data_IF_358493368864
#
_entry.id   IF_358493368864
#
_cell.length_a   1.000
_cell.length_b   1.000
_cell.length_c   1.000
_cell.angle_alpha   90.00
_cell.angle_beta   90.00
_cell.angle_gamma   90.00
#
_symmetry.space_group_name_H-M   'P 1'
#
loop_
_entity.id
_entity.type
_entity.pdbx_description
1 polymer ?
#
# COMPACT_ATOMS: atom_id res chain seq x y z
N UNK A 1 -9.67 2.86 5.54
CA UNK A 1 -11.06 3.53 4.47
C UNK A 1 -12.17 4.44 5.37
N UNK A 2 -12.80 2.75 5.64
CA UNK A 2 -13.95 3.35 6.10
C UNK A 2 -14.31 4.29 7.46
N UNK A 3 -13.25 4.31 8.23
CA UNK A 3 -13.11 5.32 9.38
C UNK A 3 -13.09 6.73 8.75
N UNK A 4 -12.21 7.18 8.06
CA UNK A 4 -12.07 8.57 7.00
C UNK A 4 -12.97 8.66 6.25
N UNK A 5 -14.35 8.00 5.57
CA UNK A 5 -15.50 8.26 5.25
C UNK A 5 -16.73 8.74 6.34
N UNK A 6 -16.51 8.53 7.34
CA UNK A 6 -16.93 9.08 9.02
C UNK A 6 -16.59 10.06 9.44
N UNK A 7 -15.52 10.49 8.72
CA UNK A 7 -14.46 12.16 8.73
C UNK A 7 -13.87 11.99 9.82
N UNK A 8 -13.42 11.08 10.36
CA UNK A 8 -12.43 10.65 11.30
C UNK A 8 -11.08 11.32 10.49
N UNK A 9 -9.58 11.17 11.47
CA UNK A 9 -8.43 11.21 11.43
C UNK A 9 -8.03 10.16 12.10
N UNK A 10 -7.14 9.42 10.95
CA UNK A 10 -6.77 7.97 11.21
C UNK A 10 -5.01 8.05 10.94
N UNK A 11 -4.80 7.05 11.68
CA UNK A 11 -3.18 7.12 11.65
C UNK A 11 -2.73 5.54 11.67
N UNK A 12 -1.97 5.41 10.97
CA UNK A 12 -1.42 4.20 10.76
C UNK A 12 0.13 3.73 11.04
N UNK A 13 0.09 3.40 12.14
CA UNK A 13 1.72 3.14 11.89
C UNK A 13 2.65 1.67 11.61
N UNK A 14 2.92 1.59 10.31
CA UNK A 14 3.23 0.62 10.09
C UNK A 14 4.69 0.22 9.82
N UNK A 15 5.40 -0.67 10.69
CA UNK A 15 6.63 -1.04 10.69
C UNK A 15 6.87 -3.07 10.12
N UNK A 16 7.37 -3.24 8.80
CA UNK A 16 7.96 -1.96 7.75
C UNK A 16 6.94 -2.91 6.59
N UNK A 17 7.30 -0.94 5.61
CA UNK A 17 6.84 -1.21 4.28
C UNK A 17 7.95 -1.67 3.56
N UNK A 18 8.74 -2.05 3.64
CA UNK A 18 9.97 -2.96 2.80
C UNK A 18 9.09 -4.55 3.05
N UNK A 19 8.68 -4.98 4.60
CA UNK A 19 8.39 -6.07 4.66
C UNK A 19 7.08 -6.73 3.78
N UNK A 20 6.13 -5.48 3.52
CA UNK A 20 4.74 -5.61 2.87
C UNK A 20 4.96 -5.86 1.97
N UNK A 21 6.16 -4.94 1.08
CA UNK A 21 6.35 -5.41 -0.50
C UNK A 21 6.72 -6.73 -0.79
N UNK A 22 7.75 -7.23 -0.18
CA UNK A 22 8.83 -8.74 -0.14
C UNK A 22 7.01 -9.75 -0.03
N UNK A 23 6.14 -9.77 1.14
CA UNK A 23 5.27 -10.18 1.22
C UNK A 23 4.22 -10.51 -0.30
N UNK A 24 4.06 -9.36 -0.40
CA UNK A 24 3.30 -9.18 -2.07
C UNK A 24 4.29 -9.60 -2.79
N UNK A 25 5.49 -9.93 -3.19
CA UNK A 25 6.36 -10.26 -4.18
C UNK A 25 6.08 -11.59 -4.00
N UNK A 26 5.67 -12.58 -2.93
CA UNK A 26 5.84 -14.00 -2.70
C UNK A 26 4.39 -14.12 -3.06
N UNK A 27 3.30 -13.58 -3.09
CA UNK A 27 2.10 -14.29 -2.98
C UNK A 27 1.57 -13.87 -4.56
N UNK A 28 1.94 -12.77 -5.68
CA UNK A 28 1.63 -12.37 -6.38
C UNK A 28 1.79 -13.58 -7.66
N UNK A 29 0.81 -14.03 -8.26
CA UNK A 29 1.35 -14.95 -9.35
C UNK A 29 2.32 -14.46 -10.64
N UNK A 30 3.87 -15.11 -10.97
CA UNK A 30 4.36 -14.17 -12.06
C UNK A 30 3.85 -14.37 -13.25
N UNK A 31 4.22 -12.29 -12.87
CA UNK A 31 3.99 -11.80 -14.24
C UNK A 31 5.16 -12.00 -15.67
N UNK A 32 6.01 -13.17 -15.69
CA UNK A 32 7.12 -13.14 -16.02
C UNK A 32 8.04 -12.56 -16.21
N UNK A 33 7.69 -11.20 -15.92
CA UNK A 33 8.49 -9.86 -15.95
C UNK A 33 9.36 -9.58 -14.39
N UNK A 34 10.77 -9.91 -14.10
CA UNK A 34 10.88 -10.12 -13.06
C UNK A 34 11.87 -8.61 -13.20
N UNK A 35 11.73 -7.25 -12.36
CA UNK A 35 12.51 -6.28 -12.17
C UNK A 35 14.39 -6.44 -11.63
N UNK A 36 15.31 -5.61 -12.10
CA UNK A 36 16.72 -5.96 -11.01
C UNK A 36 16.25 -5.64 -9.87
N UNK A 37 16.84 -6.85 -9.40
CA UNK A 37 16.33 -6.61 -7.43
C UNK A 37 15.75 -8.31 -6.97
N UNK A 38 15.05 -8.98 -8.18
CA UNK A 38 13.88 -10.01 -7.76
C UNK A 38 12.99 -9.92 -7.22
N UNK A 39 12.36 -9.03 -7.77
CA UNK A 39 10.98 -8.24 -7.72
C UNK A 39 10.03 -8.60 -9.20
N UNK A 40 8.87 -8.84 -8.99
CA UNK A 40 7.91 -9.66 -10.19
C UNK A 40 7.56 -7.51 -10.49
N UNK A 41 7.41 -7.40 -11.68
CA UNK A 41 6.80 -5.75 -12.19
C UNK A 41 5.24 -5.39 -11.54
N UNK A 42 4.80 -6.45 -10.98
CA UNK A 42 2.98 -6.32 -10.32
C UNK A 42 3.10 -6.13 -9.33
N UNK A 43 4.42 -6.70 -8.52
CA UNK A 43 4.68 -6.98 -6.95
C UNK A 43 4.37 -5.64 -6.14
N UNK A 44 4.89 -4.75 -6.82
CA UNK A 44 5.30 -2.86 -6.18
C UNK A 44 3.70 -2.41 -6.55
N UNK A 45 2.52 -2.86 -6.97
CA UNK A 45 1.70 -2.29 -7.77
C UNK A 45 0.75 -2.47 -6.63
N UNK A 46 0.52 -3.29 -5.65
CA UNK A 46 -0.02 -3.07 -3.68
C UNK A 46 0.19 -2.60 -3.18
N UNK A 47 1.89 -2.83 -3.08
CA UNK A 47 1.93 -1.62 -1.93
C UNK A 47 1.85 0.08 -1.89
N UNK A 48 2.23 0.39 -3.15
CA UNK A 48 1.79 1.30 -3.73
C UNK A 48 0.48 1.92 -3.36
N UNK A 49 -0.56 1.37 -3.67
CA UNK A 49 -2.00 1.49 -3.79
C UNK A 49 -2.50 1.47 -2.25
N UNK A 50 -1.68 0.95 -1.34
CA UNK A 50 -1.67 0.77 0.24
C UNK A 50 -1.12 2.15 0.72
N UNK A 51 0.35 2.61 0.44
CA UNK A 51 0.67 4.02 0.80
C UNK A 51 -0.07 5.07 0.58
N UNK A 52 -0.07 4.67 -0.91
CA UNK A 52 -1.15 5.69 -1.83
C UNK A 52 -2.64 6.02 -1.24
N UNK A 53 -3.08 4.97 -0.03
CA UNK A 53 -4.58 5.38 0.23
C UNK A 53 -4.13 6.51 1.50
N UNK A 54 -3.04 6.97 2.18
CA UNK A 54 -2.44 8.08 2.85
C UNK A 54 -3.12 9.44 2.12
N UNK A 55 -4.28 9.86 2.81
CA UNK A 55 -4.53 11.55 1.98
C UNK A 55 -5.42 12.25 3.03
N UNK A 56 -5.10 13.06 2.95
CA UNK A 56 -6.27 14.38 3.61
C UNK A 56 -7.47 14.53 2.42
N UNK A 57 -8.67 14.23 3.34
CA UNK A 57 -9.74 14.66 2.48
C UNK A 57 -10.96 16.16 2.45
N UNK A 58 -10.92 16.41 1.67
CA UNK A 58 -11.20 17.88 1.53
C UNK A 58 -13.02 17.81 2.38
N UNK A 59 -13.69 16.69 2.56
CA UNK A 59 -14.77 16.59 2.60
C UNK A 59 -14.90 16.17 4.37
N UNK A 60 -14.15 16.12 4.80
CA UNK A 60 -13.76 15.84 6.11
C UNK A 60 -12.83 14.32 6.77
N UNK A 61 -12.37 14.28 7.45
CA UNK A 61 -11.22 13.18 7.68
C UNK A 61 -10.32 13.19 7.56
N UNK A 62 -9.07 12.25 7.56
CA UNK A 62 -7.75 12.12 7.13
C UNK A 62 -7.10 10.65 7.29
N UNK A 63 -6.56 10.28 6.71
CA UNK A 63 -5.55 9.11 6.84
C UNK A 63 -4.27 9.20 6.62
N UNK A 64 -3.22 8.96 7.38
CA UNK A 64 -1.84 9.11 7.33
C UNK A 64 -1.19 7.86 8.08
#
# INVERSE_FOLDING_TARGET
>A
KRLVEHKKDVVILLDSITRLARAYNTVIPSSGKVLTGGVDANALQKPKRFFGAARNIEEGGSLT
#
